data_IF_083381074339
#
_entry.id   IF_083381074339
#
_cell.length_a   1.000
_cell.length_b   1.000
_cell.length_c   1.000
_cell.angle_alpha   90.00
_cell.angle_beta   90.00
_cell.angle_gamma   90.00
#
_symmetry.space_group_name_H-M   'P 1'
#
loop_
_entity.id
_entity.type
_entity.pdbx_description
1 polymer ?
#
# COMPACT_ATOMS: atom_id res chain seq x y z
N UNK A 1 26.03 -8.83 -6.17
CA UNK A 1 27.11 -9.00 -5.06
C UNK A 1 26.12 -9.44 -3.88
N UNK A 2 27.09 -10.17 -2.75
CA UNK A 2 25.93 -10.63 -1.62
C UNK A 2 25.14 -8.89 -1.34
N UNK A 3 24.20 -9.23 -0.80
CA UNK A 3 23.12 -8.57 -0.17
C UNK A 3 23.73 -8.31 1.36
N UNK A 4 24.00 -7.01 2.15
CA UNK A 4 24.54 -6.77 3.87
C UNK A 4 23.35 -7.41 4.43
N UNK A 5 23.55 -8.49 5.24
CA UNK A 5 22.89 -9.05 6.00
C UNK A 5 22.69 -8.06 7.50
N UNK A 6 23.68 -7.35 7.63
CA UNK A 6 23.57 -6.35 8.76
C UNK A 6 23.69 -4.86 7.72
N UNK A 7 22.66 -3.83 8.77
CA UNK A 7 22.93 -2.33 8.85
C UNK A 7 24.63 -1.63 8.25
N UNK A 8 24.65 -1.05 8.29
CA UNK A 8 25.81 0.05 8.22
C UNK A 8 26.38 -0.02 9.82
N UNK A 9 27.35 0.15 9.82
CA UNK A 9 27.53 0.66 10.92
C UNK A 9 27.53 1.69 11.72
N UNK A 10 27.59 2.96 10.92
CA UNK A 10 26.96 4.28 11.36
C UNK A 10 25.52 4.00 11.74
N UNK A 11 24.79 3.59 10.95
CA UNK A 11 23.09 3.18 11.23
C UNK A 11 22.70 2.73 12.37
N UNK A 12 23.20 1.41 12.49
CA UNK A 12 23.48 0.86 13.65
C UNK A 12 23.32 1.29 14.79
N UNK A 13 24.66 2.00 14.71
CA UNK A 13 25.05 2.73 15.94
C UNK A 13 23.68 3.86 16.18
N UNK A 14 23.51 4.57 15.18
CA UNK A 14 22.19 5.85 15.25
C UNK A 14 21.23 4.98 15.93
N UNK A 15 20.46 3.76 15.33
CA UNK A 15 20.03 3.18 15.76
C UNK A 15 19.98 2.63 17.30
N UNK A 16 20.91 2.10 17.86
CA UNK A 16 21.27 1.72 19.36
C UNK A 16 21.43 3.05 20.01
N UNK A 17 21.70 4.07 19.53
CA UNK A 17 21.50 5.44 20.58
C UNK A 17 20.13 5.58 20.46
N UNK A 18 18.98 5.92 19.42
CA UNK A 18 17.64 5.79 19.37
C UNK A 18 17.15 5.18 20.49
N UNK A 19 17.28 3.96 20.72
CA UNK A 19 16.90 2.49 21.20
C UNK A 19 17.49 2.69 22.39
N UNK A 20 18.42 3.66 23.26
CA UNK A 20 19.21 3.73 24.62
C UNK A 20 19.86 1.91 24.71
N UNK A 21 19.63 1.07 23.78
CA UNK A 21 20.24 -0.39 23.66
C UNK A 21 21.05 -0.91 22.60
N UNK A 22 21.41 -1.97 22.46
CA UNK A 22 22.21 -2.43 21.15
C UNK A 22 21.41 -4.02 20.93
N UNK A 23 20.64 -3.99 20.02
CA UNK A 23 19.82 -4.92 19.46
C UNK A 23 20.37 -5.81 18.91
N UNK A 24 19.94 -7.10 19.15
CA UNK A 24 20.07 -8.58 17.63
C UNK A 24 19.36 -7.52 16.51
N UNK A 25 20.29 -7.87 15.66
CA UNK A 25 19.97 -7.77 14.27
C UNK A 25 19.47 -8.75 13.48
N UNK A 26 18.03 -8.72 12.64
CA UNK A 26 18.12 -9.79 11.61
C UNK A 26 17.89 -9.60 10.56
N UNK A 27 18.29 -9.25 8.97
CA UNK A 27 17.54 -9.01 7.92
C UNK A 27 16.24 -9.59 7.41
N UNK A 28 15.47 -8.99 7.05
CA UNK A 28 14.09 -9.05 6.79
C UNK A 28 13.80 -8.36 5.66
N UNK A 29 14.65 -7.78 4.87
CA UNK A 29 14.65 -6.99 3.55
C UNK A 29 13.99 -8.00 2.59
N UNK A 30 12.83 -7.31 1.54
CA UNK A 30 13.01 -8.26 0.89
C UNK A 30 13.86 -7.58 -0.55
N UNK A 31 14.08 -8.83 -1.43
CA UNK A 31 14.86 -8.75 -2.67
C UNK A 31 14.82 -7.73 -3.53
N UNK A 32 15.12 -6.21 -3.13
CA UNK A 32 15.24 -5.33 -3.92
C UNK A 32 16.35 -4.45 -3.68
N UNK A 33 16.70 -4.06 -4.41
CA UNK A 33 18.64 -3.20 -4.84
C UNK A 33 18.13 -1.86 -3.82
N UNK A 34 17.17 -1.31 -3.39
CA UNK A 34 17.73 -0.01 -2.81
C UNK A 34 16.32 0.40 -1.58
N UNK A 35 16.09 -0.88 -1.24
CA UNK A 35 14.83 -0.83 0.01
C UNK A 35 15.31 -1.65 1.02
N UNK A 36 15.97 -1.36 2.07
CA UNK A 36 16.17 -2.43 3.33
C UNK A 36 15.54 -2.10 4.53
N UNK A 37 15.46 -3.17 4.79
CA UNK A 37 15.02 -3.21 6.45
C UNK A 37 15.24 -4.36 7.34
N UNK A 38 15.43 -4.51 8.55
CA UNK A 38 16.37 -5.00 9.44
C UNK A 38 15.53 -5.11 10.78
N UNK A 39 15.32 -6.16 11.16
CA UNK A 39 14.29 -5.98 12.67
C UNK A 39 15.34 -6.26 13.63
N UNK A 40 15.06 -5.66 14.52
CA UNK A 40 15.97 -5.42 15.63
C UNK A 40 15.10 -5.81 16.98
N UNK A 41 15.89 -6.58 17.57
CA UNK A 41 15.07 -7.49 19.02
C UNK A 41 15.64 -6.85 19.94
N UNK A 42 14.96 -6.50 21.00
CA UNK A 42 15.39 -6.25 22.31
C UNK A 42 15.25 -7.63 23.51
N UNK A 43 15.93 -7.31 24.53
CA UNK A 43 15.03 -7.92 25.71
C UNK A 43 13.66 -7.47 25.85
N UNK A 44 13.06 -8.72 26.62
CA UNK A 44 11.58 -8.48 26.89
C UNK A 44 10.37 -8.35 25.64
N UNK A 45 10.95 -9.22 24.73
CA UNK A 45 10.25 -9.29 23.32
C UNK A 45 9.72 -7.85 22.67
N UNK A 46 10.85 -6.66 23.00
CA UNK A 46 10.63 -5.73 22.37
C UNK A 46 10.80 -5.40 20.75
N UNK A 47 10.41 -5.16 20.12
CA UNK A 47 10.79 -5.45 18.37
C UNK A 47 10.63 -3.71 17.67
N UNK A 48 11.73 -3.55 16.91
CA UNK A 48 11.71 -2.56 16.10
C UNK A 48 12.06 -2.66 14.67
N UNK A 49 11.76 -2.13 13.64
CA UNK A 49 12.56 -2.10 12.58
C UNK A 49 12.67 -0.86 12.07
N UNK A 50 14.60 -1.29 11.62
CA UNK A 50 15.15 -0.24 11.11
C UNK A 50 14.92 -0.14 9.35
N UNK A 51 14.44 0.80 8.55
CA UNK A 51 13.84 0.53 7.36
C UNK A 51 14.50 2.00 6.19
N UNK A 52 15.55 1.60 5.45
CA UNK A 52 16.06 2.46 4.33
C UNK A 52 15.00 2.71 3.27
N UNK A 53 14.76 3.73 3.05
CA UNK A 53 14.00 4.21 2.01
C UNK A 53 14.27 4.11 0.87
N UNK A 54 14.04 3.56 -0.57
CA UNK A 54 14.43 3.40 -1.83
C UNK A 54 14.33 4.93 -2.09
N UNK A 55 13.64 5.84 -1.89
CA UNK A 55 13.99 7.18 -2.54
C UNK A 55 13.74 7.91 -1.67
N UNK A 56 13.82 9.71 -1.81
CA UNK A 56 13.72 10.79 -0.67
C UNK A 56 12.10 10.95 -0.50
N UNK A 57 11.58 11.26 -2.14
CA UNK A 57 10.01 11.39 -2.15
C UNK A 57 8.88 10.17 -1.26
N UNK A 58 9.56 8.95 -0.80
CA UNK A 58 8.88 7.35 -0.46
C UNK A 58 9.68 7.77 1.37
N UNK A 59 10.44 8.13 1.08
CA UNK A 59 10.96 8.80 3.22
C UNK A 59 9.79 9.92 3.59
N UNK A 60 10.30 11.07 2.96
CA UNK A 60 8.77 11.82 3.30
C UNK A 60 7.33 11.49 3.23
N UNK A 61 7.26 10.75 2.74
CA UNK A 61 5.81 10.36 2.92
C UNK A 61 5.37 9.50 3.61
N UNK A 62 6.42 8.54 3.90
CA UNK A 62 6.52 7.53 4.93
C UNK A 62 6.40 8.45 6.04
N UNK A 63 7.71 9.53 6.60
CA UNK A 63 7.76 10.30 8.08
C UNK A 63 6.23 10.97 7.60
N UNK A 64 5.99 11.62 6.90
CA UNK A 64 5.22 12.72 7.37
C UNK A 64 3.52 12.04 7.54
N UNK A 65 3.06 10.48 6.84
CA UNK A 65 1.96 9.93 7.42
C UNK A 65 1.96 9.44 8.67
N UNK A 66 3.60 8.80 9.13
CA UNK A 66 3.71 8.50 10.88
C UNK A 66 3.47 9.14 11.88
N UNK A 67 3.77 10.30 11.36
CA UNK A 67 3.96 11.81 12.11
C UNK A 67 2.38 12.38 12.41
N UNK A 68 2.00 12.60 10.82
CA UNK A 68 0.36 13.08 10.92
C UNK A 68 -1.18 12.33 10.82
N UNK A 69 -0.59 11.25 10.33
CA UNK A 69 -2.36 10.52 9.98
C UNK A 69 -2.15 9.01 10.39
N UNK A 70 -1.21 8.32 10.74
CA UNK A 70 -1.21 7.25 11.62
C UNK A 70 -1.28 7.01 12.74
N UNK A 71 -1.05 8.23 13.42
CA UNK A 71 -1.44 7.81 15.02
C UNK A 71 -3.06 7.70 15.62
N UNK A 72 -3.83 8.33 14.45
CA UNK A 72 -5.18 7.93 14.61
C UNK A 72 -5.71 6.91 14.26
N UNK A 73 -4.92 5.51 13.75
CA UNK A 73 -5.02 4.03 13.76
C UNK A 73 -5.07 3.57 15.02
N UNK A 74 -4.81 4.23 16.26
CA UNK A 74 -4.53 3.51 17.79
C UNK A 74 -3.41 2.75 17.57
N UNK A 75 -3.24 2.49 18.81
CA UNK A 75 -2.48 1.70 19.17
C UNK A 75 -2.16 0.33 18.86
N UNK A 76 -0.89 -0.32 18.01
CA UNK A 76 -0.91 -1.22 17.37
C UNK A 76 -1.42 -1.55 16.14
N UNK A 77 -2.04 -0.16 15.89
CA UNK A 77 -3.23 -0.15 14.48
C UNK A 77 -1.84 0.53 13.33
N UNK A 78 -0.87 0.97 13.70
CA UNK A 78 0.04 1.42 12.84
C UNK A 78 1.13 1.16 13.27
N UNK A 79 2.79 1.31 12.81
CA UNK A 79 3.98 1.77 13.43
C UNK A 79 4.11 2.88 13.39
N UNK A 80 4.78 3.00 14.87
CA UNK A 80 5.35 4.63 15.37
C UNK A 80 6.48 4.60 14.76
N UNK A 81 6.68 6.25 14.47
CA UNK A 81 8.18 6.60 14.10
C UNK A 81 8.61 7.01 15.57
N UNK A 82 10.05 6.22 15.58
CA UNK A 82 10.90 6.38 16.81
C UNK A 82 11.63 7.54 16.87
N UNK A 83 12.88 7.31 15.43
CA UNK A 83 12.94 8.61 14.60
C UNK A 83 13.66 8.31 13.35
N UNK A 84 13.84 9.53 12.89
CA UNK A 84 14.67 9.59 11.00
C UNK A 84 15.56 9.82 10.85
N UNK A 85 16.48 9.56 10.05
CA UNK A 85 17.43 9.94 9.16
C UNK A 85 16.66 10.47 8.10
N UNK A 86 17.55 12.34 7.62
CA UNK A 86 17.18 12.53 6.23
C UNK A 86 17.99 12.11 5.18
N UNK A 87 19.27 12.28 5.86
CA UNK A 87 20.21 12.07 5.07
C UNK A 87 20.60 10.69 4.89
N UNK A 88 20.14 9.55 5.52
CA UNK A 88 20.27 8.10 5.24
C UNK A 88 18.89 7.80 4.81
N UNK A 89 17.97 8.40 4.68
CA UNK A 89 16.35 8.53 4.15
C UNK A 89 15.78 6.55 5.02
N UNK A 90 16.54 6.86 6.38
CA UNK A 90 16.20 5.48 7.18
C UNK A 90 15.07 5.89 8.42
N UNK A 91 14.10 5.00 8.89
CA UNK A 91 13.12 4.99 9.45
C UNK A 91 13.54 4.41 10.88
N UNK A 92 13.37 4.47 11.77
CA UNK A 92 13.00 3.42 12.75
C UNK A 92 11.93 3.42 13.52
N UNK A 93 11.23 1.66 13.44
CA UNK A 93 9.36 2.08 13.43
C UNK A 93 9.71 1.20 14.83
N UNK A 94 8.67 1.29 15.24
CA UNK A 94 7.54 0.11 16.63
C UNK A 94 7.31 -0.92 15.64
N UNK A 95 7.08 -2.23 15.99
CA UNK A 95 6.77 -3.08 15.75
C UNK A 95 5.28 -3.41 15.76
N UNK A 96 4.17 -3.52 14.66
CA UNK A 96 3.02 -4.02 13.94
C UNK A 96 3.10 -5.35 14.78
N UNK A 97 1.97 -5.56 15.79
CA UNK A 97 1.23 -6.58 16.20
C UNK A 97 1.52 -8.24 14.61
N UNK A 98 1.37 -8.99 15.40
CA UNK A 98 1.06 -10.23 14.24
C UNK A 98 1.94 -10.43 12.87
N UNK A 99 1.41 -11.01 11.84
CA UNK A 99 2.09 -11.12 10.61
C UNK A 99 1.41 -10.75 9.38
N UNK A 100 1.69 -10.17 8.06
CA UNK A 100 1.73 -10.18 6.95
C UNK A 100 0.13 -10.89 6.85
N UNK A 101 -1.18 -10.96 6.26
CA UNK A 101 -2.27 -11.49 6.57
C UNK A 101 -1.77 -12.52 5.19
N UNK A 102 -1.03 -12.14 4.00
CA UNK A 102 -1.13 -13.05 2.84
C UNK A 102 0.25 -13.73 3.13
N UNK A 103 0.75 -14.20 4.73
CA UNK A 103 1.54 -14.95 4.96
C UNK A 103 1.01 -16.14 6.24
N UNK A 104 -0.21 -15.92 6.51
CA UNK A 104 -1.51 -16.65 7.13
C UNK A 104 -2.24 -17.53 6.49
N UNK A 105 -2.62 -18.66 7.07
CA UNK A 105 -3.41 -18.94 6.93
C UNK A 105 -4.61 -19.27 7.88
N UNK A 106 -5.54 -18.95 7.41
CA UNK A 106 -6.69 -18.33 8.45
C UNK A 106 -8.06 -19.03 7.76
N UNK A 107 -8.70 -19.38 8.82
CA UNK A 107 -10.28 -19.48 8.68
C UNK A 107 -10.98 -18.60 8.26
N UNK A 108 -12.11 -18.89 7.10
CA UNK A 108 -12.14 -17.98 6.36
C UNK A 108 -13.18 -16.65 7.27
N UNK A 109 -13.59 -17.34 9.03
CA UNK A 109 -14.29 -16.32 9.37
C UNK A 109 -12.80 -15.22 9.87
N UNK A 110 -12.05 -15.88 10.30
CA UNK A 110 -10.72 -14.80 10.82
C UNK A 110 -10.22 -14.42 9.40
N UNK A 111 -10.25 -14.49 8.58
CA UNK A 111 -10.14 -13.67 7.21
C UNK A 111 -10.34 -12.91 7.01
N UNK A 112 -12.13 -12.84 7.16
CA UNK A 112 -12.99 -11.68 7.03
C UNK A 112 -12.83 -10.97 8.16
N UNK A 113 -12.98 -11.60 9.19
CA UNK A 113 -12.56 -10.40 10.64
C UNK A 113 -11.16 -9.47 10.45
N UNK A 114 -10.48 -9.82 10.13
CA UNK A 114 -8.73 -9.07 9.81
C UNK A 114 -9.35 -7.96 8.68
N UNK A 115 -10.03 -8.39 7.50
CA UNK A 115 -10.55 -7.29 6.29
C UNK A 115 -11.71 -6.89 6.84
N UNK A 116 -12.27 -7.49 7.87
CA UNK A 116 -13.25 -5.98 8.39
C UNK A 116 -12.42 -4.84 9.02
N UNK A 117 -11.18 -5.78 9.93
CA UNK A 117 -10.84 -4.55 11.10
C UNK A 117 -9.88 -3.69 10.00
N UNK A 118 -9.47 -4.42 9.37
CA UNK A 118 -8.38 -3.70 7.89
C UNK A 118 -9.33 -2.46 7.50
N UNK A 119 -10.91 -2.39 6.52
CA UNK A 119 -11.20 -1.23 6.86
C UNK A 119 -11.94 -0.21 7.28
N UNK A 120 -12.05 -0.95 8.81
CA UNK A 120 -11.96 0.44 10.08
C UNK A 120 -10.75 1.21 10.15
N UNK A 121 -9.87 0.42 10.02
CA UNK A 121 -8.24 1.57 10.31
C UNK A 121 -8.26 2.40 8.78
N UNK A 122 -8.65 1.87 7.47
CA UNK A 122 -8.87 2.89 6.28
C UNK A 122 -9.70 3.85 7.06
N UNK A 123 -11.05 3.89 7.48
CA UNK A 123 -11.59 5.17 7.42
C UNK A 123 -11.22 6.11 8.44
N UNK A 124 -10.36 5.08 9.63
CA UNK A 124 -10.30 6.45 10.29
C UNK A 124 -8.56 6.77 9.93
N UNK A 125 -7.90 6.78 9.12
CA UNK A 125 -6.95 6.76 8.29
C UNK A 125 -7.13 7.76 7.30
N UNK A 126 -8.29 7.87 6.31
CA UNK A 126 -9.02 8.80 5.59
C UNK A 126 -9.33 9.92 5.95
N UNK A 127 -9.66 10.11 7.20
CA UNK A 127 -10.37 10.99 8.11
C UNK A 127 -8.85 11.67 8.75
N UNK A 128 -7.76 11.48 8.38
CA UNK A 128 -7.04 11.60 10.40
C UNK A 128 -5.88 12.44 9.39
N UNK A 129 -5.90 12.41 7.83
CA UNK A 129 -4.90 13.12 7.50
C UNK A 129 -5.25 15.14 7.00
N UNK A 130 -4.13 16.08 7.32
CA UNK A 130 -5.16 17.14 6.90
C UNK A 130 -5.05 17.49 5.27
N UNK A 131 -6.35 17.43 4.80
CA UNK A 131 -7.25 17.70 3.43
C UNK A 131 -7.00 19.15 2.79
N UNK A 132 -6.04 20.47 4.14
CA UNK A 132 -6.27 21.56 3.62
C UNK A 132 -4.93 22.13 2.29
N UNK A 133 -4.83 23.36 1.68
CA UNK A 133 -4.04 23.71 0.97
C UNK A 133 -3.58 23.27 -0.11
N UNK A 134 -1.83 22.93 -0.21
CA UNK A 134 -1.52 22.41 -1.40
C UNK A 134 -2.06 20.53 -1.32
N UNK A 135 -1.87 20.61 -0.17
CA UNK A 135 -2.42 18.52 -0.55
C UNK A 135 -3.90 18.42 -0.79
N UNK A 136 -5.11 19.15 -0.68
CA UNK A 136 -6.38 19.20 -0.94
C UNK A 136 -6.25 19.13 -2.46
N UNK A 137 -5.51 20.50 -3.12
CA UNK A 137 -5.29 20.13 -4.33
C UNK A 137 -4.64 18.97 -5.07
N UNK A 138 -3.38 18.62 -4.29
CA UNK A 138 -3.00 17.54 -5.16
C UNK A 138 -3.88 15.94 -5.31
N UNK A 139 -5.10 16.08 -3.71
CA UNK A 139 -5.99 14.86 -3.93
C UNK A 139 -7.29 15.54 -4.92
N UNK A 140 -7.66 16.49 -5.21
CA UNK A 140 -8.34 16.80 -6.00
C UNK A 140 -8.02 16.34 -7.82
N UNK A 141 -6.65 16.77 -8.30
CA UNK A 141 -5.86 16.42 -8.86
C UNK A 141 -5.57 14.72 -8.93
N UNK A 142 -5.89 14.12 -8.21
CA UNK A 142 -5.28 12.51 -8.15
C UNK A 142 -5.87 11.67 -9.55
N UNK A 143 -6.56 11.69 -9.60
CA UNK A 143 -7.56 10.83 -10.88
C UNK A 143 -7.49 11.15 -11.96
N UNK A 144 -7.29 12.96 -12.09
CA UNK A 144 -6.15 13.08 -13.06
C UNK A 144 -4.97 12.52 -13.70
N UNK A 145 -4.41 13.04 -13.17
CA UNK A 145 -2.69 12.31 -12.50
C UNK A 145 -2.69 11.03 -13.14
N UNK A 146 -3.37 10.03 -12.25
CA UNK A 146 -3.98 8.73 -12.70
C UNK A 146 -3.74 8.11 -14.48
N UNK A 147 -5.38 8.94 -14.26
CA UNK A 147 -5.25 9.19 -16.03
C UNK A 147 -4.44 9.22 -17.12
N UNK A 148 -3.57 10.24 -16.83
CA UNK A 148 -2.87 10.85 -17.61
C UNK A 148 -1.63 10.10 -17.74
N UNK A 149 -1.04 9.37 -16.33
CA UNK A 149 -0.18 8.23 -16.59
C UNK A 149 -0.80 7.16 -17.33
N UNK A 150 -1.78 7.17 -17.57
CA UNK A 150 -1.88 5.78 -18.69
C UNK A 150 -1.08 5.47 -19.98
N UNK A 151 -1.14 6.36 -20.49
CA UNK A 151 -0.69 6.79 -21.75
C UNK A 151 0.69 6.24 -21.48
N UNK A 152 1.73 6.93 -20.75
CA UNK A 152 2.94 6.26 -20.41
C UNK A 152 3.64 4.91 -20.44
N UNK A 153 2.11 4.26 -19.35
CA UNK A 153 2.49 2.86 -19.21
C UNK A 153 2.06 2.20 -20.36
N UNK A 154 1.31 2.15 -21.09
CA UNK A 154 0.96 2.05 -22.46
C UNK A 154 1.95 2.15 -23.67
N UNK A 155 3.09 2.75 -23.81
CA UNK A 155 3.61 3.01 -24.34
C UNK A 155 4.96 2.31 -24.11
N UNK A 156 5.01 2.13 -22.22
CA UNK A 156 6.07 1.32 -22.04
C UNK A 156 6.08 -0.13 -22.12
N UNK A 157 4.55 -0.48 -21.80
CA UNK A 157 4.54 -1.59 -22.19
C UNK A 157 4.39 -2.35 -24.10
N UNK A 158 3.91 -1.54 -24.57
CA UNK A 158 4.40 -1.80 -26.16
C UNK A 158 3.59 -3.07 -26.79
N UNK A 159 4.26 -4.05 -27.54
CA UNK A 159 3.13 -5.27 -28.17
C UNK A 159 2.84 -6.11 -27.21
N UNK A 160 3.33 -5.79 -25.71
CA UNK A 160 2.80 -7.07 -25.14
C UNK A 160 0.90 -6.81 -24.50
N UNK A 161 0.69 -5.60 -25.37
CA UNK A 161 -0.94 -5.84 -24.98
C UNK A 161 -1.55 -5.56 -26.92
N UNK A 162 -2.41 -6.47 -27.15
CA UNK A 162 -3.39 -5.90 -27.97
C UNK A 162 -4.19 -5.14 -28.33
N UNK A 163 -4.06 -4.52 -29.35
CA UNK A 163 -5.04 -3.45 -30.24
C UNK A 163 -6.46 -2.94 -29.29
N UNK A 164 -7.16 -4.00 -29.00
CA UNK A 164 -8.25 -4.10 -28.43
C UNK A 164 -7.74 -3.81 -26.45
N UNK A 165 -7.26 -4.23 -26.07
CA UNK A 165 -6.63 -4.44 -24.58
C UNK A 165 -6.29 -2.80 -24.46
N UNK A 166 -5.42 -2.40 -25.69
CA UNK A 166 -4.68 -0.88 -25.08
C UNK A 166 -5.99 0.35 -25.75
N UNK A 167 -7.14 -0.03 -26.82
CA UNK A 167 -8.34 0.65 -26.51
C UNK A 167 -9.17 0.75 -25.14
N UNK A 168 -8.96 -0.58 -24.90
CA UNK A 168 -10.13 -0.41 -23.85
C UNK A 168 -9.48 0.68 -22.45
N UNK A 169 -8.05 0.43 -22.20
CA UNK A 169 -7.28 1.16 -21.28
C UNK A 169 -7.32 2.71 -21.46
N UNK A 170 -7.22 3.09 -22.80
CA UNK A 170 -7.30 4.79 -22.91
C UNK A 170 -8.75 5.01 -22.51
N UNK A 171 -10.10 4.37 -23.07
CA UNK A 171 -11.32 4.34 -22.66
C UNK A 171 -11.75 4.67 -21.25
N UNK A 172 -11.14 3.87 -20.41
CA UNK A 172 -11.18 3.50 -18.98
C UNK A 172 -10.52 4.77 -18.52
N UNK A 173 -9.47 5.47 -18.91
CA UNK A 173 -8.64 6.49 -18.28
C UNK A 173 -9.17 7.82 -18.80
N UNK A 174 -10.30 7.44 -20.24
CA UNK A 174 -10.86 9.35 -20.46
C UNK A 174 -11.91 8.84 -19.11
N UNK A 175 -12.79 8.02 -19.41
CA UNK A 175 -14.00 7.62 -18.33
C UNK A 175 -13.14 8.28 -16.84
N UNK A 176 -12.65 7.92 -16.82
CA UNK A 176 -11.38 8.90 -15.04
C UNK A 176 -11.61 9.60 -15.01
N UNK A 177 -11.15 10.52 -16.20
CA UNK A 177 -11.32 12.28 -16.19
C UNK A 177 -12.19 12.29 -16.26
N UNK A 178 -13.54 12.24 -16.84
CA UNK A 178 -14.60 12.72 -16.98
C UNK A 178 -15.77 12.85 -15.39
N UNK A 179 -15.11 11.86 -14.61
CA UNK A 179 -15.91 11.71 -13.65
C UNK A 179 -16.15 12.64 -12.52
N UNK A 180 -17.08 12.83 -12.19
CA UNK A 180 -17.28 13.74 -11.02
C UNK A 180 -16.76 13.88 -9.62
N UNK A 181 -16.31 14.86 -9.04
CA UNK A 181 -15.39 15.11 -7.57
C UNK A 181 -15.96 13.89 -6.75
N UNK A 182 -14.70 13.20 -6.26
CA UNK A 182 -15.16 11.84 -5.31
C UNK A 182 -14.08 12.09 -4.33
N UNK A 183 -15.07 11.46 -2.79
CA UNK A 183 -14.25 11.77 -1.40
C UNK A 183 -12.82 11.96 -1.38
N UNK A 184 -12.29 12.64 -1.05
CA UNK A 184 -10.58 12.99 -0.45
C UNK A 184 -10.86 12.30 0.82
N UNK A 185 -9.48 11.88 0.66
CA UNK A 185 -8.82 10.97 2.03
C UNK A 185 -7.12 11.25 1.58
N UNK A 186 -6.53 11.20 3.19
CA UNK A 186 -5.76 10.59 3.48
C UNK A 186 -5.53 9.30 3.67
N UNK A 187 -5.04 8.76 2.05
CA UNK A 187 -5.08 7.37 1.67
C UNK A 187 -3.36 6.64 2.47
N UNK A 188 -3.40 5.24 2.23
CA UNK A 188 -2.53 4.16 2.69
C UNK A 188 -1.30 4.27 1.13
N UNK A 189 -2.52 4.36 0.26
CA UNK A 189 -1.55 4.29 -0.99
C UNK A 189 -1.15 2.88 -1.69
N UNK A 190 -0.66 1.66 -0.69
CA UNK A 190 -0.75 0.69 -0.78
C UNK A 190 -1.29 -0.58 0.14
N UNK A 191 -2.43 -0.37 0.12
CA UNK A 191 -3.14 -1.05 1.23
C UNK A 191 -3.68 -2.45 0.56
N UNK A 192 -3.31 -3.50 0.47
CA UNK A 192 -3.64 -4.68 0.71
C UNK A 192 -2.77 -5.95 1.49
N UNK A 193 -3.47 -7.11 1.24
CA UNK A 193 -3.12 -8.10 2.57
C UNK A 193 -1.37 -8.41 2.45
N UNK A 194 -0.63 -8.30 2.13
CA UNK A 194 1.18 -7.86 2.33
C UNK A 194 1.42 -6.72 3.28
N UNK A 195 0.71 -5.80 3.43
CA UNK A 195 0.80 -4.76 4.25
C UNK A 195 -0.07 -4.66 5.05
N UNK A 196 -1.64 -5.90 5.25
CA UNK A 196 -2.09 -5.73 6.09
C UNK A 196 -1.60 -6.99 7.87
N UNK A 197 -1.79 -6.39 8.67
CA UNK A 197 -1.04 -7.56 9.80
C UNK A 197 -2.26 -7.55 10.56
N UNK A 198 -1.97 -9.11 10.92
CA UNK A 198 -3.41 -9.62 11.77
C UNK A 198 -2.80 -10.28 12.92
N UNK A 199 -2.82 -9.92 13.60
CA UNK A 199 -3.01 -10.67 15.46
C UNK A 199 -3.64 -11.44 15.69
N UNK A 200 -3.72 -13.10 15.91
CA UNK A 200 -4.83 -13.86 16.36
C UNK A 200 -5.03 -13.82 17.47
N UNK A 201 -3.90 -13.67 18.50
CA UNK A 201 -3.74 -13.46 19.67
C UNK A 201 -4.38 -12.47 20.03
N UNK A 202 -4.38 -10.87 19.72
CA UNK A 202 -4.99 -9.91 19.71
C UNK A 202 -5.93 -9.92 19.26
N UNK A 203 -6.69 -10.43 17.80
CA UNK A 203 -7.84 -10.24 17.25
C UNK A 203 -7.90 -8.89 16.60
N UNK A 204 -6.70 -8.66 16.49
CA UNK A 204 -6.36 -6.93 15.90
C UNK A 204 -5.28 -6.92 14.37
N UNK A 205 -5.84 -6.24 13.82
CA UNK A 205 -5.19 -5.56 12.13
C UNK A 205 -4.45 -4.73 12.88
N UNK A 206 -3.46 -3.95 11.78
CA UNK A 206 -2.72 -3.03 11.33
C UNK A 206 -2.49 -2.70 10.37
N UNK A 207 -2.30 -2.37 9.62
CA UNK A 207 -1.16 -1.32 8.82
C UNK A 207 0.31 -1.16 8.66
N UNK A 208 0.93 -1.48 7.90
CA UNK A 208 1.98 -1.09 7.64
C UNK A 208 2.83 -0.74 6.16
N UNK A 209 3.79 -0.07 6.22
CA UNK A 209 4.35 0.54 4.80
C UNK A 209 3.70 1.45 4.13
N UNK A 210 4.01 2.65 4.70
CA UNK A 210 3.15 3.88 4.11
C UNK A 210 3.85 4.59 3.24
N UNK A 211 4.78 4.07 2.66
CA UNK A 211 5.74 5.20 1.63
C UNK A 211 5.36 5.27 0.60
N UNK A 212 3.76 4.97 0.47
CA UNK A 212 2.87 4.73 -0.83
C UNK A 212 1.78 6.40 -0.68
N UNK A 213 1.72 7.02 0.72
CA UNK A 213 0.73 7.36 1.66
C UNK A 213 0.62 9.01 0.83
N UNK A 214 -0.63 9.51 0.52
CA UNK A 214 -0.74 10.84 0.41
C UNK A 214 -1.70 11.22 -0.12
N UNK A 215 -2.45 12.53 -0.07
CA UNK A 215 -3.75 12.98 -0.21
C UNK A 215 -4.33 12.87 -1.65
N UNK A 216 -5.32 12.07 -1.18
CA UNK A 216 -5.90 11.37 -2.63
C UNK A 216 -7.28 11.37 -2.79
N UNK A 217 -8.50 10.73 -4.10
CA UNK A 217 -9.29 10.14 -3.87
C UNK A 217 -9.72 8.94 -2.75
N UNK A 218 -10.36 8.76 -1.87
CA UNK A 218 -10.41 7.30 -1.06
C UNK A 218 -10.55 5.93 -1.74
N UNK A 219 -11.35 6.24 -2.79
CA UNK A 219 -11.65 5.03 -3.68
C UNK A 219 -9.86 4.34 -4.37
N UNK A 220 -9.04 4.88 -4.22
CA UNK A 220 -7.60 4.68 -4.80
C UNK A 220 -7.02 3.23 -3.66
N UNK A 221 -6.97 3.44 -2.17
CA UNK A 221 -6.77 2.59 -1.31
C UNK A 221 -7.26 0.89 -1.96
N UNK A 222 -8.09 1.12 -2.39
CA UNK A 222 -9.14 -0.10 -2.37
C UNK A 222 -8.50 -1.04 -3.69
N UNK A 223 -7.67 -0.40 -4.77
CA UNK A 223 -7.55 -0.63 -6.31
C UNK A 223 -6.81 -2.14 -5.67
N UNK A 224 -5.57 -2.08 -5.39
CA UNK A 224 -4.61 -3.23 -4.68
C UNK A 224 -5.53 -4.53 -4.35
N UNK A 225 -6.91 -4.34 -3.25
CA UNK A 225 -7.18 -5.53 -2.89
C UNK A 225 -8.18 -6.02 -4.31
N UNK A 226 -9.10 -5.05 -4.70
CA UNK A 226 -10.08 -5.75 -5.58
C UNK A 226 -9.01 -6.43 -6.94
N UNK A 227 -8.13 -5.57 -7.26
CA UNK A 227 -7.19 -6.42 -8.04
C UNK A 227 -6.37 -7.64 -7.82
N UNK A 228 -6.51 -7.72 -6.42
CA UNK A 228 -5.98 -9.07 -5.59
C UNK A 228 -6.87 -10.23 -5.11
N UNK A 229 -7.00 -9.64 -3.40
CA UNK A 229 -7.54 -10.47 -2.67
C UNK A 229 -8.92 -10.82 -2.50
N UNK A 230 -9.46 -9.85 -3.23
CA UNK A 230 -11.19 -9.84 -3.25
C UNK A 230 -11.46 -10.33 -4.45
N UNK A 231 -10.19 -10.75 -5.63
CA UNK A 231 -10.59 -11.55 -6.63
C UNK A 231 -11.37 -12.54 -6.42
N UNK A 232 -12.83 -13.36 -7.11
CA UNK A 232 -13.33 -14.14 -6.94
C UNK A 232 -13.73 -14.04 -4.82
N UNK A 233 -13.66 -13.34 -4.55
CA UNK A 233 -13.80 -13.51 -3.08
C UNK A 233 -14.69 -12.40 -2.51
N UNK A 234 -15.80 -12.03 -2.69
CA UNK A 234 -16.89 -11.19 -2.34
C UNK A 234 -16.96 -11.05 -0.87
N UNK A 235 -16.83 -12.10 -0.09
CA UNK A 235 -16.97 -11.89 1.50
C UNK A 235 -16.12 -11.43 1.93
N UNK A 236 -14.49 -11.09 1.35
CA UNK A 236 -13.34 -10.33 2.12
C UNK A 236 -14.09 -8.63 1.69
N UNK A 237 -14.50 -8.45 0.26
CA UNK A 237 -14.88 -7.09 -0.12
C UNK A 237 -16.22 -6.95 0.79
N UNK A 238 -17.01 -7.63 1.23
CA UNK A 238 -18.07 -6.88 2.03
C UNK A 238 -17.72 -6.88 3.64
N UNK A 239 -16.28 -7.64 3.51
CA UNK A 239 -16.39 -7.45 5.24
C UNK A 239 -15.02 -6.24 5.23
N UNK A 240 -14.04 -5.81 4.42
CA UNK A 240 -13.99 -4.34 4.10
C UNK A 240 -14.42 -3.32 4.21
N UNK A 241 -15.13 -3.26 3.52
CA UNK A 241 -16.75 -1.97 3.32
C UNK A 241 -17.62 -2.19 4.29
N UNK A 242 -17.75 -3.34 5.04
CA UNK A 242 -18.38 -3.33 6.32
C UNK A 242 -17.84 -2.93 7.75
N UNK A 243 -16.43 -3.15 7.49
CA UNK A 243 -15.78 -2.10 8.76
C UNK A 243 -15.32 -0.81 8.35
N UNK A 244 -15.12 -0.60 7.03
CA UNK A 244 -14.93 0.76 6.80
C UNK A 244 -16.18 1.64 6.88
N UNK A 245 -17.25 1.02 7.33
CA UNK A 245 -19.02 2.09 7.61
C UNK A 245 -19.59 1.96 6.52
N UNK A 246 -19.36 1.46 5.01
CA UNK A 246 -20.32 2.37 3.82
C UNK A 246 -19.26 1.24 2.52
N UNK A 247 -20.86 1.37 1.82
CA UNK A 247 -20.65 1.07 0.36
C UNK A 247 -19.92 1.89 -0.22
N UNK A 248 -19.11 1.36 -1.63
CA UNK A 248 -18.98 2.33 -2.48
C UNK A 248 -20.07 3.14 -3.44
N UNK A 249 -20.06 4.34 -3.29
CA UNK A 249 -20.98 5.29 -4.41
C UNK A 249 -20.72 4.09 -6.23
N UNK A 250 -21.70 4.41 -6.80
CA UNK A 250 -21.74 3.60 -8.49
C UNK A 250 -20.30 4.59 -8.94
N UNK A 251 -20.30 6.04 -8.74
CA UNK A 251 -19.18 6.62 -9.40
C UNK A 251 -17.74 5.88 -8.67
N UNK A 252 -17.61 5.79 -7.50
CA UNK A 252 -16.48 5.21 -7.04
C UNK A 252 -16.09 3.48 -7.56
N UNK A 253 -17.05 2.96 -7.96
CA UNK A 253 -17.11 1.41 -8.08
C UNK A 253 -16.51 2.04 -9.82
N UNK A 254 -17.15 2.43 -10.44
CA UNK A 254 -16.98 3.42 -11.76
C UNK A 254 -15.15 3.55 -11.62
N UNK A 255 -14.61 4.34 -10.79
CA UNK A 255 -13.56 5.03 -10.57
C UNK A 255 -12.33 4.01 -10.04
N UNK A 256 -12.98 2.72 -9.10
CA UNK A 256 -12.26 1.27 -9.03
C UNK A 256 -12.22 0.63 -10.14
N UNK A 257 -12.62 0.22 -11.09
CA UNK A 257 -12.28 -0.29 -12.26
C UNK A 257 -11.94 0.47 -13.30
N UNK A 258 -11.84 1.84 -13.20
CA UNK A 258 -11.04 2.58 -14.23
C UNK A 258 -9.53 2.56 -13.69
N UNK A 259 -8.79 2.88 -12.39
CA UNK A 259 -7.95 2.77 -11.61
C UNK A 259 -7.50 1.21 -11.86
N UNK A 260 -7.95 -0.27 -11.93
CA UNK A 260 -7.63 -1.12 -12.01
C UNK A 260 -7.43 -1.37 -13.44
N UNK A 261 -7.47 -1.00 -14.33
CA UNK A 261 -6.78 -1.03 -15.90
C UNK A 261 -5.48 -0.20 -15.86
N UNK A 262 -5.53 0.76 -15.92
CA UNK A 262 -4.29 1.42 -15.39
C UNK A 262 -3.45 1.24 -14.32
N UNK A 263 -3.71 0.01 -13.07
CA UNK A 263 -2.67 -0.51 -12.26
C UNK A 263 -2.31 -1.68 -12.97
N UNK A 264 -2.93 -2.09 -14.00
CA UNK A 264 -2.85 -3.41 -14.53
C UNK A 264 -1.91 -3.25 -15.90
N UNK A 265 -2.19 -1.71 -16.49
CA UNK A 265 -0.71 -2.10 -17.39
C UNK A 265 0.21 -1.90 -16.69
N UNK A 266 0.15 -0.59 -15.88
CA UNK A 266 1.29 -0.67 -15.03
C UNK A 266 2.34 -1.53 -14.29
N UNK A 267 1.23 -2.76 -13.48
CA UNK A 267 2.32 -4.17 -12.99
C UNK A 267 2.63 -4.78 -14.48
N UNK A 268 2.40 -5.07 -15.63
CA UNK A 268 2.75 -5.46 -16.97
C UNK A 268 4.01 -4.67 -17.24
N UNK A 269 4.27 -3.13 -16.79
CA UNK A 269 5.55 -2.90 -17.02
C UNK A 269 6.07 -2.86 -15.92
N UNK A 270 6.12 -2.86 -14.90
CA UNK A 270 7.00 -3.29 -13.92
C UNK A 270 7.66 -4.91 -13.48
N UNK A 271 6.77 -5.53 -13.26
CA UNK A 271 6.76 -7.23 -13.16
C UNK A 271 7.37 -7.44 -14.15
N UNK A 272 8.30 -7.12 -15.35
CA UNK A 272 9.08 -7.97 -15.84
C UNK A 272 10.78 -6.97 -15.67
N UNK A 273 10.09 -5.97 -15.26
CA UNK A 273 11.62 -4.95 -14.83
C UNK A 273 12.09 -5.29 -13.54
N UNK A 274 11.20 -5.72 -12.63
CA UNK A 274 11.53 -6.28 -11.39
C UNK A 274 12.10 -7.77 -10.85
N UNK A 275 11.96 -8.37 -12.19
CA UNK A 275 11.17 -9.93 -12.37
C UNK A 275 10.93 -10.50 -11.39
N UNK A 276 9.88 -10.51 -11.33
CA UNK A 276 8.20 -10.46 -10.30
C UNK A 276 7.34 -11.06 -11.39
N UNK A 277 6.96 -12.07 -11.31
CA UNK A 277 6.22 -12.91 -12.40
C UNK A 277 4.45 -12.46 -11.54
N UNK A 278 4.90 -12.70 -10.29
CA UNK A 278 3.37 -12.44 -9.38
C UNK A 278 2.90 -10.61 -9.40
N UNK A 279 3.55 -9.65 -10.00
CA UNK A 279 3.06 -8.19 -10.50
C UNK A 279 2.81 -8.53 -11.94
N UNK A 280 3.29 -9.12 -12.78
CA UNK A 280 2.79 -9.67 -14.31
C UNK A 280 1.51 -10.43 -14.20
N UNK A 281 1.21 -11.31 -13.42
CA UNK A 281 0.25 -11.93 -13.58
C UNK A 281 -0.76 -11.75 -13.01
N UNK A 282 -0.90 -10.76 -11.74
CA UNK A 282 -1.87 -10.10 -11.59
C UNK A 282 -2.39 -9.00 -12.45
N UNK A 283 -1.32 -8.36 -13.27
CA UNK A 283 -1.79 -7.33 -14.13
C UNK A 283 -2.52 -7.52 -15.36
N UNK A 284 -1.89 -8.91 -15.75
CA UNK A 284 -2.95 -9.92 -16.81
C UNK A 284 -4.42 -10.37 -16.73
N UNK A 285 -4.34 -10.95 -15.36
CA UNK A 285 -5.49 -11.20 -14.60
C UNK A 285 -6.36 -10.14 -14.26
N UNK A 286 -6.20 -9.10 -14.11
CA UNK A 286 -6.75 -7.68 -13.64
C UNK A 286 -7.73 -6.99 -15.02
N UNK A 287 -6.73 -7.62 -16.50
CA UNK A 287 -7.10 -6.76 -17.63
C UNK A 287 -7.92 -8.35 -18.78
N UNK A 288 -7.39 -9.32 -18.40
CA UNK A 288 -8.52 -10.42 -18.85
C UNK A 288 -10.03 -10.66 -18.13
N UNK A 289 -10.02 -10.41 -16.95
CA UNK A 289 -11.85 -9.71 -16.23
C UNK A 289 -12.33 -8.44 -16.42
N UNK A 290 -11.44 -7.29 -16.96
CA UNK A 290 -11.84 -6.30 -17.80
C UNK A 290 -12.28 -6.64 -19.23
N UNK A 291 -11.46 -6.60 -19.79
CA UNK A 291 -11.92 -7.39 -21.18
C UNK A 291 -12.85 -8.30 -21.53
N UNK A 292 -13.36 -9.11 -19.83
CA UNK A 292 -14.66 -9.99 -20.11
C UNK A 292 -15.67 -9.33 -19.76
N UNK A 293 -15.54 -8.20 -18.77
CA UNK A 293 -16.66 -7.61 -18.07
C UNK A 293 -16.82 -8.37 -17.09
N UNK A 294 -16.19 -8.63 -16.58
CA UNK A 294 -16.41 -9.01 -14.95
C UNK A 294 -15.30 -8.95 -13.80
N UNK A 295 -15.21 -7.34 -14.02
CA UNK A 295 -14.34 -6.80 -13.03
C UNK A 295 -15.59 -6.25 -11.98
N UNK A 296 -15.57 -6.56 -10.91
CA UNK A 296 -16.37 -6.45 -10.06
C UNK A 296 -16.19 -6.88 -8.91
#
# INVERSE_FOLDING_TARGET
MTNPTTPPPALLAWASRELAARPAVKDVSHPRENSRVWRLDLPGALRFYLKISPKAVMYERETLALRSAAPALGAGGAPQLRASSAEDLALLLTAVPGRPLKQLELSPVEEARAHRHGGALLARLHTAGDLSGPRRAEAEQALQAAADGAEGHLAAVGDRLTAPEQKLVRQLAEELRALPPLPLAYIHGDAWDRNLMWSTARQQAGWIDFERSRAATAVQDFVLMACSSWTDRPDLRAACLQGYGRNFTVEEQHALKCLAAIDAVSCLVWGPKLDDPHVTARGRRTLDRLMAGVFA
#
